data_IF_857448535782
#
_entry.id   IF_857448535782
#
_cell.length_a   1.000
_cell.length_b   1.000
_cell.length_c   1.000
_cell.angle_alpha   90.00
_cell.angle_beta   90.00
_cell.angle_gamma   90.00
#
_symmetry.space_group_name_H-M   'P 1'
#
loop_
_entity.id
_entity.type
_entity.pdbx_description
1 polymer ?
#
# COMPACT_ATOMS: atom_id res chain seq x y z
N UNK A 1 9.96 7.35 24.34
CA UNK A 1 11.00 6.72 24.28
C UNK A 1 12.53 7.26 23.36
N UNK A 2 13.14 7.35 24.05
CA UNK A 2 14.48 8.28 23.85
C UNK A 2 15.23 7.10 22.84
N UNK A 3 16.14 7.98 21.69
CA UNK A 3 17.11 7.10 20.91
C UNK A 3 18.34 7.85 21.41
N UNK A 4 19.62 6.87 20.95
CA UNK A 4 20.81 6.97 21.43
C UNK A 4 21.09 8.77 20.22
N UNK A 5 22.20 9.40 20.83
CA UNK A 5 22.69 10.65 20.04
C UNK A 5 23.15 10.30 18.68
N UNK A 6 23.74 9.28 18.85
CA UNK A 6 24.35 8.58 17.42
C UNK A 6 22.74 8.42 16.47
N UNK A 7 22.29 7.51 16.67
CA UNK A 7 20.98 7.17 15.74
C UNK A 7 19.75 8.91 16.06
N UNK A 8 20.41 9.25 16.33
CA UNK A 8 19.15 10.49 16.23
C UNK A 8 20.16 11.52 14.76
N UNK A 9 21.24 11.70 15.43
CA UNK A 9 21.92 12.19 13.97
C UNK A 9 22.03 11.54 12.98
N UNK A 10 22.12 9.47 12.97
CA UNK A 10 22.22 8.92 11.91
C UNK A 10 20.98 9.71 10.68
N UNK A 11 19.72 9.26 11.53
CA UNK A 11 18.65 9.75 10.78
C UNK A 11 18.38 10.81 10.52
N UNK A 12 18.73 11.80 11.52
CA UNK A 12 18.61 13.49 10.78
C UNK A 12 19.72 13.35 9.03
N UNK A 13 20.57 12.78 8.94
CA UNK A 13 21.31 12.89 8.04
C UNK A 13 20.16 12.28 6.77
N UNK A 14 20.42 11.01 7.00
CA UNK A 14 19.46 10.33 5.98
C UNK A 14 18.23 10.64 5.71
N UNK A 15 17.76 11.30 6.56
CA UNK A 15 16.42 12.22 6.26
C UNK A 15 16.63 12.88 5.17
N UNK A 16 17.17 14.22 5.79
CA UNK A 16 18.00 14.96 4.94
C UNK A 16 18.52 14.62 3.69
N UNK A 17 19.04 13.41 3.49
CA UNK A 17 19.71 12.95 2.35
C UNK A 17 18.11 12.72 0.83
N UNK A 18 17.20 11.83 1.57
CA UNK A 18 15.94 11.50 1.07
C UNK A 18 14.98 12.60 0.69
N UNK A 19 15.40 13.67 1.62
CA UNK A 19 14.76 14.98 0.53
C UNK A 19 15.30 15.74 -0.54
N UNK A 20 16.59 15.81 0.00
CA UNK A 20 17.42 16.42 -1.19
C UNK A 20 17.94 15.31 -2.25
N UNK A 21 17.79 14.53 -2.32
CA UNK A 21 17.66 12.99 -3.41
C UNK A 21 16.97 12.02 -3.53
N UNK A 22 15.89 12.30 -3.50
CA UNK A 22 14.56 11.54 -3.51
C UNK A 22 14.92 10.42 -4.54
N UNK A 23 14.94 8.72 -4.20
CA UNK A 23 14.60 7.47 -4.93
C UNK A 23 13.55 7.66 -6.09
N UNK A 24 13.59 7.39 -7.18
CA UNK A 24 12.74 7.01 -8.00
C UNK A 24 11.53 6.34 -8.14
N UNK A 25 10.32 7.18 -7.76
CA UNK A 25 8.74 6.84 -7.03
C UNK A 25 8.70 7.09 -5.48
N UNK A 26 9.73 8.21 -4.73
CA UNK A 26 9.43 7.59 -3.60
C UNK A 26 10.26 8.84 -3.13
N UNK A 27 8.93 9.43 -1.85
CA UNK A 27 9.16 10.86 -1.03
C UNK A 27 9.19 10.65 -0.02
N UNK A 28 10.31 10.87 0.78
CA UNK A 28 9.76 11.16 2.01
C UNK A 28 9.43 12.61 2.82
N UNK A 29 8.13 12.51 3.92
CA UNK A 29 7.70 13.86 4.11
C UNK A 29 8.34 13.91 5.55
N UNK A 30 9.05 14.88 5.59
CA UNK A 30 9.80 15.37 6.65
C UNK A 30 8.93 15.67 8.10
N UNK A 31 9.60 15.35 9.02
CA UNK A 31 8.83 16.31 10.61
C UNK A 31 10.38 16.42 11.32
N UNK A 32 10.38 17.72 11.31
CA UNK A 32 11.65 18.43 11.66
C UNK A 32 11.58 18.17 13.69
N UNK A 33 10.19 18.37 14.18
CA UNK A 33 10.04 18.18 15.56
C UNK A 33 9.72 16.90 15.80
N UNK A 34 9.69 15.88 14.68
CA UNK A 34 9.84 14.23 15.54
C UNK A 34 10.27 13.13 14.09
N UNK A 35 11.63 13.57 14.20
CA UNK A 35 12.53 12.84 13.13
C UNK A 35 12.49 10.97 13.59
N UNK A 36 11.70 10.38 14.29
CA UNK A 36 11.33 8.92 14.45
C UNK A 36 10.02 9.08 14.14
N UNK A 37 8.81 9.99 13.79
CA UNK A 37 7.64 9.50 12.49
C UNK A 37 8.17 9.37 11.08
N UNK A 38 8.92 8.25 10.49
CA UNK A 38 9.52 8.47 9.27
C UNK A 38 8.08 7.88 8.52
N UNK A 39 7.75 9.16 7.54
CA UNK A 39 6.97 8.79 6.84
C UNK A 39 6.74 8.84 4.99
N UNK A 40 6.61 8.26 4.59
CA UNK A 40 6.88 8.10 2.67
C UNK A 40 5.98 8.59 2.11
N UNK A 41 5.91 8.20 0.70
CA UNK A 41 4.96 8.28 -0.25
C UNK A 41 5.82 7.81 -1.56
N UNK A 42 5.24 6.57 -1.78
CA UNK A 42 5.56 5.27 -2.90
C UNK A 42 4.71 5.67 -3.83
N UNK A 43 5.58 5.93 -5.03
CA UNK A 43 4.32 5.42 -6.15
C UNK A 43 4.17 4.34 -6.82
N UNK A 44 3.07 3.78 -7.09
CA UNK A 44 3.15 2.38 -7.73
C UNK A 44 3.90 2.24 -8.90
N UNK A 45 4.72 1.23 -9.38
CA UNK A 45 5.92 1.19 -10.13
C UNK A 45 5.00 0.64 -11.45
N UNK A 46 5.34 1.37 -12.70
CA UNK A 46 4.93 0.77 -14.00
C UNK A 46 4.61 -0.74 -14.67
N UNK A 47 4.04 -0.91 -14.57
CA UNK A 47 3.21 -2.44 -15.64
C UNK A 47 2.63 -3.15 -14.29
N UNK A 48 2.78 -2.85 -12.80
CA UNK A 48 2.37 -3.50 -11.90
C UNK A 48 0.79 -2.99 -12.20
N UNK A 49 -0.39 -3.87 -11.03
CA UNK A 49 -1.47 -3.55 -10.80
C UNK A 49 -1.58 -2.21 -9.54
N UNK A 50 -0.34 -1.62 -9.08
CA UNK A 50 -0.40 -0.03 -8.38
C UNK A 50 -0.23 0.93 -9.07
N UNK A 51 0.07 0.80 -10.47
CA UNK A 51 1.11 1.66 -11.97
C UNK A 51 -0.37 3.11 -11.11
N UNK A 52 -0.06 4.24 -11.25
CA UNK A 52 -0.33 5.50 -10.92
C UNK A 52 -0.95 6.14 -9.93
N UNK A 53 -0.79 4.62 -8.64
CA UNK A 53 -1.29 4.97 -7.26
C UNK A 53 -0.28 5.66 -6.51
N UNK A 54 -0.20 6.10 -5.57
CA UNK A 54 0.27 7.01 -4.31
C UNK A 54 -0.07 6.92 -3.03
N UNK A 55 0.71 5.86 -2.94
CA UNK A 55 1.06 5.28 -1.48
C UNK A 55 1.84 5.58 -0.09
N UNK A 56 0.79 6.65 0.90
CA UNK A 56 1.15 6.64 1.76
C UNK A 56 1.45 5.45 2.94
N UNK A 57 2.98 5.88 3.44
CA UNK A 57 3.29 4.50 4.42
C UNK A 57 4.10 4.83 5.57
N UNK A 58 4.46 4.71 6.41
CA UNK A 58 5.22 4.66 7.53
C UNK A 58 6.48 3.83 7.99
N UNK A 59 7.11 4.57 8.25
CA UNK A 59 8.75 3.41 9.06
C UNK A 59 8.58 3.54 10.63
N UNK A 60 8.15 2.88 11.17
CA UNK A 60 8.35 2.09 12.81
C UNK A 60 9.52 2.33 13.22
N UNK A 61 10.69 3.24 14.02
CA UNK A 61 11.48 2.63 14.48
C UNK A 61 10.98 1.79 16.12
N UNK A 62 11.47 0.48 15.58
CA UNK A 62 12.35 -0.27 16.97
C UNK A 62 12.68 0.27 18.24
N UNK A 63 12.54 0.04 19.61
CA UNK A 63 13.38 0.74 20.67
C UNK A 63 14.50 0.42 20.52
N UNK A 64 15.31 -0.92 19.93
CA UNK A 64 16.51 -1.12 19.56
C UNK A 64 17.02 -0.73 18.50
N UNK A 65 16.24 0.15 17.63
CA UNK A 65 16.82 0.80 16.20
C UNK A 65 18.13 0.92 16.25
N UNK A 66 18.97 0.94 15.65
CA UNK A 66 19.28 0.09 14.50
C UNK A 66 19.75 -1.75 14.39
N UNK A 67 19.41 -1.83 15.62
CA UNK A 67 19.85 -3.37 15.77
C UNK A 67 18.64 -4.38 15.14
N UNK A 68 17.40 -3.91 14.99
CA UNK A 68 16.36 -4.48 14.69
C UNK A 68 15.86 -3.37 13.11
N UNK A 69 15.65 -4.02 12.26
CA UNK A 69 14.96 -2.87 11.40
C UNK A 69 13.75 -2.33 11.63
N UNK A 70 13.37 -1.31 10.90
CA UNK A 70 11.82 -0.66 11.25
C UNK A 70 10.91 -1.47 10.52
N UNK A 71 9.64 -1.05 11.46
CA UNK A 71 8.60 -2.09 10.85
C UNK A 71 7.74 -0.99 9.64
N UNK A 72 7.67 -1.60 8.64
CA UNK A 72 6.97 -0.93 7.48
C UNK A 72 5.26 -0.88 7.74
N UNK A 73 4.64 0.32 7.54
CA UNK A 73 2.98 0.03 7.44
C UNK A 73 2.63 0.82 6.21
N UNK A 74 1.51 0.18 5.67
CA UNK A 74 0.96 1.04 4.63
C UNK A 74 -0.27 1.89 5.30
N UNK A 75 -0.38 3.87 4.61
CA UNK A 75 -1.54 4.08 5.31
C UNK A 75 -2.54 3.89 4.26
N UNK A 76 -2.43 3.97 3.18
CA UNK A 76 -3.13 3.79 1.87
C UNK A 76 -3.12 2.35 2.07
N UNK A 77 -4.66 2.21 1.72
CA UNK A 77 -5.11 0.62 2.09
C UNK A 77 -4.76 0.18 0.53
N UNK A 78 -4.26 -1.33 0.68
CA UNK A 78 -3.58 -1.52 -0.36
C UNK A 78 -3.85 -3.43 -0.40
N UNK A 79 -3.93 -4.14 -1.36
CA UNK A 79 -4.47 -5.22 -1.75
C UNK A 79 -2.94 -6.14 -2.27
N UNK A 80 -2.41 -6.35 -1.33
CA UNK A 80 -0.94 -6.84 -1.78
C UNK A 80 -0.55 -8.12 -0.76
N UNK A 81 -0.04 -9.30 -1.28
CA UNK A 81 0.36 -10.76 -0.37
C UNK A 81 1.41 -10.19 0.40
N UNK A 82 1.95 -9.64 1.12
CA UNK A 82 2.77 -9.38 1.89
C UNK A 82 1.97 -8.06 2.33
N UNK A 83 1.51 -7.87 2.51
CA UNK A 83 0.69 -6.38 3.51
C UNK A 83 -0.43 -7.10 4.56
N UNK A 84 -0.44 -6.81 5.53
CA UNK A 84 -1.64 -6.84 6.45
C UNK A 84 -3.14 -6.17 5.91
N UNK A 85 -4.44 -6.50 6.47
CA UNK A 85 -5.30 -5.82 6.57
C UNK A 85 -4.91 -4.63 7.05
N UNK A 86 -4.75 -4.62 8.02
CA UNK A 86 -4.33 -3.15 8.66
C UNK A 86 -3.22 -1.95 8.00
N UNK A 87 -2.00 -2.75 7.13
CA UNK A 87 -1.51 -2.09 6.38
C UNK A 87 0.01 -2.17 6.88
N UNK A 88 0.26 -3.55 8.07
CA UNK A 88 1.94 -3.81 8.05
C UNK A 88 1.89 -4.87 6.94
N UNK A 89 3.48 -4.43 6.71
CA UNK A 89 4.57 -5.21 5.90
C UNK A 89 5.03 -6.55 6.75
N UNK A 90 5.55 -7.36 5.47
CA UNK A 90 5.77 -8.67 6.31
C UNK A 90 7.20 -8.66 6.93
N UNK A 91 7.77 -8.91 8.09
CA UNK A 91 8.52 -8.61 9.16
C UNK A 91 9.73 -9.22 8.16
N UNK A 92 9.99 -10.35 7.79
CA UNK A 92 10.55 -11.18 6.85
C UNK A 92 11.19 -10.53 5.83
N UNK A 93 10.06 -9.82 5.18
CA UNK A 93 11.05 -8.90 4.14
C UNK A 93 11.85 -7.59 4.53
N UNK A 94 11.96 -7.64 5.38
CA UNK A 94 12.96 -6.60 5.93
C UNK A 94 13.87 -6.81 6.83
N UNK A 95 13.74 -8.49 7.20
CA UNK A 95 15.13 -8.77 7.89
C UNK A 95 16.02 -9.82 7.23
N UNK A 96 15.69 -10.14 5.71
CA UNK A 96 16.45 -11.01 5.27
C UNK A 96 17.96 -10.58 4.86
N UNK A 97 18.03 -9.43 4.54
CA UNK A 97 19.12 -8.42 4.07
C UNK A 97 19.33 -7.39 5.24
N UNK A 98 19.00 -7.54 6.50
CA UNK A 98 19.66 -6.18 7.15
C UNK A 98 20.43 -6.58 8.51
N UNK A 99 20.91 -5.25 8.72
CA UNK A 99 22.27 -5.11 9.14
C UNK A 99 21.83 -3.53 9.87
N UNK A 100 22.40 -3.41 10.81
CA UNK A 100 22.75 -2.19 11.59
C UNK A 100 22.98 -0.62 10.71
N UNK A 101 23.97 -1.08 9.26
CA UNK A 101 24.11 0.02 8.47
C UNK A 101 23.08 0.18 7.68
N UNK A 102 22.33 -0.85 7.35
CA UNK A 102 21.46 -0.93 6.40
C UNK A 102 20.36 0.86 6.54
N UNK A 103 20.58 1.19 5.37
CA UNK A 103 19.87 2.77 5.46
C UNK A 103 18.44 2.68 5.33
N UNK A 104 17.54 3.91 5.86
CA UNK A 104 16.14 4.11 5.52
C UNK A 104 15.65 4.40 4.06
N UNK A 105 17.00 4.66 2.37
CA UNK A 105 16.74 4.34 1.00
C UNK A 105 16.84 2.92 1.04
N UNK A 106 17.62 2.11 1.29
CA UNK A 106 17.45 1.07 1.26
C UNK A 106 16.14 -0.03 1.78
N UNK A 107 15.38 0.69 2.92
CA UNK A 107 14.39 -0.27 3.15
C UNK A 107 13.31 0.52 2.15
N UNK A 108 12.83 1.32 2.38
CA UNK A 108 11.80 2.00 1.05
C UNK A 108 11.96 1.87 -0.41
N UNK A 109 13.38 1.50 -0.83
CA UNK A 109 13.65 1.02 -2.09
C UNK A 109 12.80 -1.02 -2.13
N UNK A 110 13.74 -1.36 -1.12
CA UNK A 110 12.73 -2.88 -0.88
C UNK A 110 11.49 -3.08 -0.95
N UNK A 111 11.01 -2.01 -0.23
CA UNK A 111 9.32 -1.91 -0.37
C UNK A 111 8.95 -1.62 -1.58
N UNK A 112 9.54 -0.75 -2.25
CA UNK A 112 8.95 -0.49 -3.79
C UNK A 112 8.80 -1.63 -4.42
N UNK A 113 10.55 -2.06 -4.65
CA UNK A 113 10.61 -3.13 -5.16
C UNK A 113 9.69 -4.75 -5.09
N UNK A 114 9.06 -4.74 -3.97
CA UNK A 114 7.74 -5.35 -3.42
C UNK A 114 6.55 -5.33 -4.11
N UNK A 115 6.47 -4.06 -4.63
CA UNK A 115 4.93 -3.82 -5.00
C UNK A 115 5.52 -4.64 -6.81
N UNK A 116 6.31 -4.68 -7.06
CA UNK A 116 6.51 -5.03 -8.62
C UNK A 116 6.96 -6.80 -8.32
N UNK A 117 7.94 -7.22 -7.69
CA UNK A 117 7.71 -9.06 -7.02
C UNK A 117 7.31 -9.30 -5.99
N UNK A 118 5.72 -9.59 -5.33
CA UNK A 118 5.33 -10.29 -4.32
C UNK A 118 6.48 -11.34 -3.71
N UNK A 119 6.57 -11.83 -2.63
CA UNK A 119 6.76 -13.02 -1.90
C UNK A 119 6.05 -13.88 -1.16
N UNK A 120 5.43 -14.90 -1.90
CA UNK A 120 4.23 -15.54 -1.96
C UNK A 120 4.21 -16.49 -0.05
N UNK A 121 5.60 -16.89 -0.57
CA UNK A 121 5.97 -18.01 0.72
C UNK A 121 5.78 -17.08 2.18
N UNK A 122 5.65 -15.55 2.29
CA UNK A 122 5.41 -14.98 3.50
C UNK A 122 3.90 -13.58 3.49
N UNK A 123 3.28 -14.40 2.49
CA UNK A 123 1.94 -13.55 3.01
C UNK A 123 1.48 -13.46 3.98
N UNK A 124 1.00 -12.11 4.27
CA UNK A 124 0.37 -12.22 5.53
C UNK A 124 -1.53 -11.57 5.37
N UNK A 125 -1.88 -11.34 3.62
CA UNK A 125 -2.96 -11.66 3.12
C UNK A 125 -3.10 -12.93 2.64
N UNK A 126 -3.60 -13.97 2.73
CA UNK A 126 -3.41 -15.24 2.36
C UNK A 126 -4.44 -15.09 0.67
N UNK A 127 -5.14 -14.65 0.68
CA UNK A 127 -6.47 -14.31 0.02
C UNK A 127 -5.68 -13.94 -1.41
N UNK A 128 -4.50 -12.95 -0.93
CA UNK A 128 -4.37 -11.89 -2.65
C UNK A 128 -2.23 -12.67 -2.65
N UNK A 129 -2.21 -13.72 -1.86
CA UNK A 129 -0.96 -14.56 -1.68
C UNK A 129 -1.57 -15.75 -2.76
N UNK A 130 -3.00 -16.02 -2.59
CA UNK A 130 -3.69 -17.18 -3.17
C UNK A 130 -3.83 -17.22 -4.81
N UNK A 131 -4.34 -15.74 -4.79
CA UNK A 131 -4.70 -15.16 -6.28
C UNK A 131 -3.52 -15.34 -7.40
N UNK A 132 -2.00 -14.56 -6.29
CA UNK A 132 -1.47 -14.35 -6.76
C UNK A 132 -0.68 -15.73 -7.98
N UNK A 133 -0.97 -16.93 -7.04
CA UNK A 133 -0.25 -17.89 -7.68
C UNK A 133 -1.00 -18.89 -8.51
N UNK A 134 -2.21 -18.54 -8.94
CA UNK A 134 -3.66 -19.45 -8.92
C UNK A 134 -4.23 -18.43 -9.98
N UNK A 135 -5.11 -17.57 -10.23
CA UNK A 135 -5.60 -16.81 -10.66
C UNK A 135 -5.13 -15.05 -10.97
N UNK A 136 -4.39 -15.15 -11.58
CA UNK A 136 -3.31 -13.62 -11.26
C UNK A 136 -4.43 -12.63 -11.72
N UNK A 137 -4.95 -12.96 -13.05
CA UNK A 137 -5.61 -12.27 -13.72
C UNK A 137 -7.02 -11.54 -12.84
N UNK A 138 -7.24 -12.03 -11.54
CA UNK A 138 -8.26 -12.10 -10.44
C UNK A 138 -7.19 -10.86 -9.34
N UNK A 139 -6.25 -11.37 -9.58
CA UNK A 139 -5.33 -10.78 -8.38
C UNK A 139 -5.30 -8.94 -8.63
N UNK A 140 -4.97 -9.22 -10.14
CA UNK A 140 -4.45 -8.26 -10.93
C UNK A 140 -5.86 -7.11 -11.10
N UNK A 141 -7.03 -7.27 -11.08
CA UNK A 141 -7.87 -6.88 -11.36
C UNK A 141 -8.36 -6.44 -10.07
N UNK A 142 -8.27 -6.81 -8.73
CA UNK A 142 -8.65 -6.74 -7.26
C UNK A 142 -7.63 -5.61 -6.81
N UNK A 143 -6.45 -5.44 -7.24
CA UNK A 143 -5.21 -4.69 -6.83
C UNK A 143 -5.80 -3.47 -7.65
N UNK A 144 -5.92 -3.54 -8.94
CA UNK A 144 -6.02 -2.39 -9.48
C UNK A 144 -7.43 -1.54 -8.73
N UNK A 145 -8.30 -2.65 -8.90
CA UNK A 145 -9.34 -2.18 -8.28
C UNK A 145 -9.19 -0.92 -6.71
N UNK A 146 -8.49 -1.69 -6.06
CA UNK A 146 -8.17 -0.75 -4.87
C UNK A 146 -7.30 0.30 -4.26
N UNK A 147 -6.42 0.23 -6.04
CA UNK A 147 -5.62 1.34 -6.03
C UNK A 147 -6.45 2.40 -6.62
N UNK A 148 -7.11 1.96 -7.45
CA UNK A 148 -8.05 3.22 -8.21
C UNK A 148 -8.60 3.47 -7.09
N UNK A 149 -9.42 2.92 -5.55
CA UNK A 149 -10.19 3.89 -4.61
C UNK A 149 -9.53 4.00 -3.63
N UNK A 150 -8.44 4.10 -3.04
CA UNK A 150 -7.42 4.27 -2.31
C UNK A 150 -6.39 5.16 -2.34
N UNK A 151 -5.65 4.69 -3.56
CA UNK A 151 -4.20 5.86 -4.06
C UNK A 151 -4.39 6.56 -5.01
N UNK A 152 -5.27 6.73 -6.32
CA UNK A 152 -5.44 7.50 -7.36
C UNK A 152 -5.96 9.21 -6.78
N UNK A 153 -6.75 8.87 -5.34
CA UNK A 153 -7.11 10.14 -5.14
C UNK A 153 -6.08 11.22 -4.52
N UNK A 154 -4.81 10.42 -4.22
CA UNK A 154 -3.87 11.17 -3.49
C UNK A 154 -2.63 11.99 -4.74
N UNK A 155 -2.56 10.85 -5.73
CA UNK A 155 -1.73 11.15 -6.55
C UNK A 155 -2.55 12.42 -7.32
N UNK A 156 -3.59 13.00 -7.43
CA UNK A 156 -4.54 14.11 -7.90
C UNK A 156 -4.06 15.50 -7.03
N UNK A 157 -3.48 15.00 -5.92
CA UNK A 157 -2.81 16.22 -4.87
C UNK A 157 -1.23 16.76 -5.39
N UNK A 158 -1.24 17.31 -6.28
CA UNK A 158 -0.11 17.29 -7.43
C UNK A 158 0.99 17.95 -6.43
N UNK A 159 2.26 17.79 -6.50
CA UNK A 159 3.25 18.79 -5.99
C UNK A 159 3.14 20.59 -6.21
N UNK A 160 3.11 20.83 -4.80
CA UNK A 160 3.13 22.37 -4.50
C UNK A 160 3.71 22.78 -5.83
N UNK A 161 3.93 23.67 -6.85
CA UNK A 161 4.64 24.25 -7.42
C UNK A 161 5.74 24.86 -6.51
N UNK A 162 6.76 24.74 -6.42
CA UNK A 162 8.39 25.50 -5.45
C UNK A 162 8.76 26.29 -6.98
N UNK A 163 8.28 27.53 -6.89
CA UNK A 163 8.50 28.19 -8.29
C UNK A 163 7.97 29.77 -7.05
N UNK A 164 9.09 30.51 -7.00
CA UNK A 164 9.48 31.41 -5.41
C UNK A 164 8.82 32.77 -6.05
N UNK A 165 8.50 33.56 -4.94
CA UNK A 165 8.43 34.87 -4.60
C UNK A 165 6.25 34.45 -3.81
N UNK A 166 5.89 34.92 -3.64
CA UNK A 166 6.07 36.55 -2.98
C UNK A 166 5.40 37.56 -2.88
N UNK A 167 4.13 37.45 -1.98
CA UNK A 167 3.34 38.60 -1.63
C UNK A 167 2.34 38.18 -0.60
N UNK A 168 2.61 39.64 0.60
CA UNK A 168 1.69 39.35 1.72
C UNK A 168 0.01 40.41 0.93
N UNK A 169 -0.88 39.38 1.78
CA UNK A 169 -2.03 40.38 1.39
C UNK A 169 -2.94 39.98 2.48
N UNK A 170 -3.80 40.83 3.36
CA UNK A 170 -3.88 40.81 5.14
C UNK A 170 -5.31 40.11 4.35
N UNK A 171 -5.96 39.41 4.74
CA UNK A 171 -7.60 39.35 4.81
C UNK A 171 -8.71 40.17 5.50
N UNK A 172 -9.78 40.66 4.82
CA UNK A 172 -10.92 40.73 5.74
C UNK A 172 -11.90 40.37 4.71
N UNK A 173 -12.90 40.19 5.99
CA UNK A 173 -14.54 39.57 5.67
C UNK A 173 -15.50 40.42 5.74
N UNK A 174 -16.78 39.80 4.75
CA UNK A 174 -18.06 40.05 4.78
C UNK A 174 -18.51 38.88 3.84
N UNK A 175 -19.41 37.92 4.45
CA UNK A 175 -20.61 38.22 4.63
C UNK A 175 -21.55 38.70 3.19
N UNK A 176 -23.08 38.06 2.74
CA UNK A 176 -24.13 38.14 3.13
C UNK A 176 -25.13 37.18 2.57
N UNK A 177 -26.35 37.00 3.15
CA UNK A 177 -27.55 36.71 2.84
C UNK A 177 -27.92 35.82 1.36
N UNK A 178 -28.40 34.53 2.00
CA UNK A 178 -29.99 33.98 2.05
C UNK A 178 -31.02 33.90 1.18
N UNK A 179 -31.90 32.75 0.97
CA UNK A 179 -32.74 33.03 -0.28
C UNK A 179 -32.95 32.53 -1.35
N UNK A 180 -33.68 31.71 -2.34
CA UNK A 180 -34.49 30.99 -2.16
C UNK A 180 -35.14 30.66 -3.42
N UNK A 181 -35.74 29.76 -4.07
CA UNK A 181 -37.73 29.27 -3.42
C UNK A 181 -38.04 27.65 -3.93
N UNK A 182 -39.24 27.31 -3.93
CA UNK A 182 -39.53 26.39 -4.30
C UNK A 182 -39.87 26.03 -6.14
N UNK A 183 -40.55 25.12 -6.63
CA UNK A 183 -41.74 24.65 -6.79
C UNK A 183 -41.61 23.32 -7.80
N UNK A 184 -42.51 22.04 -6.82
CA UNK A 184 -43.26 21.10 -7.64
C UNK A 184 -43.07 20.26 -8.81
N UNK A 185 -43.34 19.11 -8.79
CA UNK A 185 -44.50 18.25 -8.87
C UNK A 185 -44.82 17.18 -9.58
N UNK A 186 -45.27 15.54 -8.87
CA UNK A 186 -45.52 14.29 -9.79
C UNK A 186 -44.34 13.40 -10.64
N UNK A 187 -44.88 12.36 -10.21
CA UNK A 187 -45.66 11.46 -10.29
C UNK A 187 -45.94 9.76 -10.35
N UNK A 188 -46.22 9.05 -9.93
CA UNK A 188 -46.81 7.50 -10.36
C UNK A 188 -46.08 6.73 -11.68
N UNK A 189 -46.41 5.57 -11.73
CA UNK A 189 -47.21 4.56 -11.43
C UNK A 189 -46.26 2.80 -11.61
N UNK A 190 -46.53 2.00 -10.39
CA UNK A 190 -46.84 0.42 -10.67
C UNK A 190 -45.57 -0.53 -11.45
N UNK A 191 -45.33 -1.85 -11.74
CA UNK A 191 -46.19 -2.42 -10.78
C UNK A 191 -45.00 -4.02 -10.25
N UNK A 192 -45.36 -4.93 -9.48
CA UNK A 192 -44.78 -6.27 -9.07
C UNK A 192 -46.06 -7.20 -10.17
N UNK A 193 -45.36 -8.12 -10.18
CA UNK A 193 -45.88 -9.85 -9.75
C UNK A 193 -44.87 -10.72 -9.54
N UNK A 194 -45.34 -11.59 -8.57
CA UNK A 194 -44.05 -12.62 -7.83
C UNK A 194 -44.18 -14.20 -8.09
N UNK A 195 -43.50 -14.55 -7.56
CA UNK A 195 -43.21 -15.98 -7.28
C UNK A 195 -43.03 -17.35 -8.27
N UNK A 196 -41.93 -17.90 -8.41
CA UNK A 196 -42.27 -19.55 -8.12
C UNK A 196 -40.98 -19.92 -7.25
N UNK A 197 -41.49 -21.17 -6.68
CA UNK A 197 -40.52 -21.59 -5.43
C UNK A 197 -40.24 -23.52 -5.90
N UNK A 198 -38.69 -23.54 -5.77
CA UNK A 198 -38.35 -24.81 -5.84
C UNK A 198 -37.75 -25.80 -4.95
N UNK A 199 -37.89 -26.59 -3.73
CA UNK A 199 -37.21 -27.48 -3.21
C UNK A 199 -36.67 -28.52 -4.61
N UNK A 200 -35.82 -29.53 -4.02
CA UNK A 200 -34.03 -29.51 -3.50
C UNK A 200 -34.31 -30.34 -3.85
N UNK A 201 -32.95 -31.20 -3.26
CA UNK A 201 -32.45 -31.47 -2.00
C UNK A 201 -31.00 -31.79 -1.72
N UNK A 202 -30.72 -32.79 -0.76
CA UNK A 202 -28.90 -33.15 -0.18
C UNK A 202 -28.90 -34.84 0.41
N UNK A 203 -28.04 -35.52 0.20
CA UNK A 203 -27.71 -36.37 0.40
C UNK A 203 -25.79 -36.70 0.70
N UNK A 204 -25.60 -35.66 1.35
CA UNK A 204 -24.03 -36.17 2.52
C UNK A 204 -23.73 -37.36 2.32
N UNK A 205 -22.29 -38.22 2.23
CA UNK A 205 -21.67 -39.17 2.75
C UNK A 205 -20.47 -38.70 2.73
N UNK A 206 -19.73 -39.00 3.71
CA UNK A 206 -18.08 -39.59 3.60
C UNK A 206 -17.31 -40.08 2.56
N UNK A 207 -16.20 -40.54 2.70
CA UNK A 207 -14.96 -40.22 3.50
C UNK A 207 -13.92 -41.22 2.90
N UNK A 208 -12.55 -41.05 3.57
CA UNK A 208 -11.01 -41.43 3.43
C UNK A 208 -10.23 -40.74 3.49
N UNK A 209 -9.29 -41.62 4.23
CA UNK A 209 -8.25 -40.65 4.08
C UNK A 209 -6.92 -41.72 3.82
N UNK A 210 -5.61 -41.23 2.64
CA UNK A 210 -4.59 -41.56 2.88
C UNK A 210 -3.55 -40.84 2.17
N UNK A 211 -1.93 -41.30 2.20
CA UNK A 211 -1.30 -40.01 1.75
C UNK A 211 -0.57 -40.97 0.61
N UNK A 212 -0.17 -39.82 -0.31
CA UNK A 212 1.75 -40.10 -0.75
C UNK A 212 2.22 -39.52 -1.19
N UNK A 213 3.27 -39.37 -1.50
CA UNK A 213 4.35 -37.98 -1.76
C UNK A 213 5.04 -38.72 -3.69
N UNK A 214 4.76 -37.62 -4.17
CA UNK A 214 5.71 -37.53 -5.53
C UNK A 214 6.74 -37.01 -5.77
N UNK A 215 7.86 -36.19 -5.43
CA UNK A 215 8.54 -35.42 -6.95
C UNK A 215 9.13 -36.01 -8.18
N UNK A 216 8.76 -35.35 -9.18
CA UNK A 216 10.29 -34.73 -9.87
C UNK A 216 9.70 -34.15 -11.44
N UNK A 217 10.70 -33.37 -11.88
CA UNK A 217 11.40 -32.95 -13.20
C UNK A 217 10.15 -32.54 -13.75
N UNK A 218 10.16 -30.86 -14.26
CA UNK A 218 10.27 -30.00 -15.12
C UNK A 218 11.60 -28.80 -14.68
N UNK A 219 12.45 -28.83 -15.35
CA UNK A 219 13.56 -27.97 -15.70
C UNK A 219 14.45 -28.17 -16.40
N UNK A 220 15.08 -28.30 -17.76
CA UNK A 220 16.06 -28.70 -18.28
C UNK A 220 15.90 -28.02 -19.73
N UNK A 221 16.88 -26.73 -19.40
CA UNK A 221 17.78 -25.99 -20.54
C UNK A 221 16.72 -24.57 -21.11
N UNK A 222 17.25 -23.76 -21.05
CA UNK A 222 17.64 -23.00 -22.17
C UNK A 222 19.09 -22.45 -21.46
N UNK A 223 20.04 -21.97 -22.61
CA UNK A 223 21.16 -21.48 -23.00
C UNK A 223 21.35 -20.83 -23.93
N UNK A 224 21.80 -19.73 -23.95
CA UNK A 224 21.77 -18.58 -25.27
C UNK A 224 20.88 -17.92 -25.61
N UNK A 225 20.41 -16.33 -25.75
CA UNK A 225 20.95 -15.66 -26.34
C UNK A 225 21.43 -14.82 -25.11
#
# INVERSE_FOLDING_TARGET
>A
MAYPAAVMKRLAVELSDLVASPPEGIRVLLNEAQLTDVRAEIEGPAGTPFEGGLFQMRLCLPADFPASPPKGLFVTKIFHPNVSTSGDICVNVLKRDWTSETTLRHVLMVIRCLLIQPFPDSALNEEAGKLLLEEYDEYDKRARLMTNIHAMCLAKRGPTPLTASGANAGGTSSADTHAGKKDKEGGAEGSSPTLKKAKSDNPKAAAGAAANSTMAKVKKGLKRL
#
